data_IF_067250341407
#
_entry.id   IF_067250341407
#
_cell.length_a   1.000
_cell.length_b   1.000
_cell.length_c   1.000
_cell.angle_alpha   90.00
_cell.angle_beta   90.00
_cell.angle_gamma   90.00
#
_symmetry.space_group_name_H-M   'P 1'
#
loop_
_entity.id
_entity.type
_entity.pdbx_description
1 polymer ?
#
# COMPACT_ATOMS: atom_id res chain seq x y z
N UNK A 1 -18.47 -5.88 -3.12
CA UNK A 1 -18.21 -5.39 -4.62
C UNK A 1 -18.25 -4.06 -4.19
N UNK A 2 -17.50 -3.15 -4.44
CA UNK A 2 -17.29 -1.67 -4.13
C UNK A 2 -18.38 -1.25 -5.38
N UNK A 3 -18.89 0.52 -4.97
CA UNK A 3 -19.93 0.54 -5.75
C UNK A 3 -18.59 1.30 -7.65
N UNK A 4 -19.77 1.40 -8.44
CA UNK A 4 -18.62 1.42 -10.02
C UNK A 4 -18.19 2.51 -9.96
N UNK A 5 -16.76 2.77 -10.22
CA UNK A 5 -16.38 3.64 -10.19
C UNK A 5 -15.39 4.23 -9.55
N UNK A 6 -15.45 3.80 -7.99
CA UNK A 6 -14.44 3.98 -6.86
C UNK A 6 -13.58 3.42 -6.66
N UNK A 7 -12.10 3.68 -6.28
CA UNK A 7 -11.30 2.95 -6.45
C UNK A 7 -11.31 2.12 -5.15
N UNK A 8 -11.00 0.87 -5.36
CA UNK A 8 -10.07 -0.18 -3.88
C UNK A 8 -9.50 0.20 -3.18
N UNK A 9 -9.53 0.67 -2.07
CA UNK A 9 -8.48 0.65 -1.08
C UNK A 9 -8.24 -0.03 0.13
N UNK A 10 -8.00 -1.55 -0.08
CA UNK A 10 -7.93 -2.38 0.52
C UNK A 10 -6.89 -2.94 1.07
N UNK A 11 -6.36 -3.01 2.47
CA UNK A 11 -5.18 -3.62 2.61
C UNK A 11 -5.33 -4.98 3.76
N UNK A 12 -4.36 -6.14 3.07
CA UNK A 12 -4.87 -7.60 4.14
C UNK A 12 -3.99 -7.45 4.97
N UNK A 13 -4.40 -7.70 5.78
CA UNK A 13 -3.82 -7.89 7.43
C UNK A 13 -3.21 -9.07 7.25
N UNK A 14 -4.13 -10.39 7.55
CA UNK A 14 -3.87 -11.66 6.75
C UNK A 14 -4.85 -12.30 6.46
N UNK A 15 -4.60 -13.73 6.09
CA UNK A 15 -5.35 -14.53 5.26
C UNK A 15 -7.13 -14.40 5.61
N UNK A 16 -7.47 -14.19 6.84
CA UNK A 16 -8.81 -13.88 7.41
C UNK A 16 -9.08 -12.61 7.52
N UNK A 17 -8.53 -11.71 7.58
CA UNK A 17 -8.74 -9.73 7.68
C UNK A 17 -7.88 -8.75 6.93
N UNK A 18 -9.29 -7.89 6.46
CA UNK A 18 -8.45 -6.62 5.37
C UNK A 18 -9.29 -5.82 5.80
N UNK A 19 -8.48 -5.03 6.09
CA UNK A 19 -8.77 -3.31 5.99
C UNK A 19 -9.35 -2.32 4.53
N UNK A 20 -10.69 -2.21 4.77
CA UNK A 20 -11.01 -1.89 3.60
C UNK A 20 -11.65 -0.04 3.88
N UNK A 21 -10.64 0.81 3.42
CA UNK A 21 -10.31 2.03 3.32
C UNK A 21 -11.75 2.57 2.36
N UNK A 22 -12.10 1.93 1.54
CA UNK A 22 -12.97 2.28 0.29
C UNK A 22 -13.84 4.00 0.90
N UNK A 23 -15.00 3.27 2.10
CA UNK A 23 -15.21 4.03 2.07
C UNK A 23 -14.88 5.25 3.37
N UNK A 24 -14.90 4.60 4.12
CA UNK A 24 -13.86 5.36 5.92
C UNK A 24 -12.36 4.90 6.14
N UNK A 25 -11.59 5.96 6.15
CA UNK A 25 -10.26 5.81 5.97
C UNK A 25 -9.57 6.97 7.01
N UNK A 26 -7.95 7.14 6.41
CA UNK A 26 -7.75 7.92 6.90
C UNK A 26 -6.61 8.40 5.66
N UNK A 27 -5.84 9.47 5.88
CA UNK A 27 -4.75 10.18 5.08
C UNK A 27 -3.92 8.77 4.21
N UNK A 28 -3.52 7.63 4.85
CA UNK A 28 -2.85 6.42 4.78
C UNK A 28 -3.24 6.27 3.06
N UNK A 29 -4.59 6.04 3.15
CA UNK A 29 -5.29 6.05 1.44
C UNK A 29 -4.29 6.61 0.54
N UNK A 30 -3.41 7.23 0.33
CA UNK A 30 -2.94 8.03 -0.73
C UNK A 30 -1.66 7.77 -0.84
N UNK A 31 -0.92 7.02 0.13
CA UNK A 31 0.77 6.46 0.39
C UNK A 31 0.65 5.65 -1.06
N UNK A 32 1.87 6.05 -2.12
CA UNK A 32 1.29 5.48 -3.36
C UNK A 32 2.30 4.44 -3.49
N UNK A 33 2.58 3.36 -4.02
CA UNK A 33 3.64 2.18 -4.32
C UNK A 33 5.07 2.70 -4.77
N UNK A 34 5.88 1.94 -4.43
CA UNK A 34 7.57 2.31 -4.92
C UNK A 34 8.53 1.55 -4.80
N UNK A 35 8.83 0.92 -6.20
CA UNK A 35 9.47 -0.38 -6.04
C UNK A 35 10.85 -0.36 -5.14
N UNK A 36 11.36 1.04 -5.26
CA UNK A 36 12.46 1.47 -4.31
C UNK A 36 11.79 2.51 -2.58
N UNK A 37 11.05 2.05 -2.10
CA UNK A 37 10.57 3.11 -1.31
C UNK A 37 10.98 3.61 -0.25
N UNK A 38 10.68 4.67 0.18
CA UNK A 38 11.25 4.81 1.50
C UNK A 38 10.59 4.46 2.72
N UNK A 39 9.67 3.46 2.79
CA UNK A 39 8.76 3.06 4.05
C UNK A 39 8.26 1.86 3.94
N UNK A 40 7.75 1.57 4.65
CA UNK A 40 7.50 -0.25 4.55
C UNK A 40 6.13 -0.14 6.05
N UNK A 41 5.08 -1.50 5.43
CA UNK A 41 3.72 -1.61 6.39
C UNK A 41 4.60 -3.00 7.67
N UNK A 42 3.78 -2.77 8.70
CA UNK A 42 3.79 -4.10 9.75
C UNK A 42 2.69 -4.07 9.72
N UNK A 43 2.43 -5.19 10.79
CA UNK A 43 1.01 -5.61 11.31
C UNK A 43 1.17 -4.90 12.49
N UNK A 44 0.74 -4.87 13.50
CA UNK A 44 1.16 -4.38 15.27
C UNK A 44 -0.32 -4.98 15.97
N UNK A 45 -0.55 -5.30 17.20
CA UNK A 45 -1.67 -5.54 18.28
C UNK A 45 -1.17 -4.31 19.11
N UNK A 46 -2.43 -3.49 19.22
CA UNK A 46 -2.98 -2.60 20.06
C UNK A 46 -3.81 -3.10 20.57
N UNK A 47 -4.06 -3.28 22.54
CA UNK A 47 -4.87 -3.65 23.12
C UNK A 47 -5.89 -4.61 22.40
N UNK A 48 -5.15 -5.63 21.68
CA UNK A 48 -5.77 -6.95 21.47
C UNK A 48 -6.29 -6.86 19.76
N UNK A 49 -5.80 -5.50 19.23
CA UNK A 49 -6.95 -4.95 17.79
C UNK A 49 -5.31 -5.10 17.03
N UNK A 50 -5.72 -5.45 15.84
CA UNK A 50 -4.47 -5.51 14.75
C UNK A 50 -4.95 -4.18 13.74
N UNK A 51 -3.50 -3.80 13.44
CA UNK A 51 -3.67 -2.23 13.11
C UNK A 51 -2.03 -2.15 11.99
N UNK A 52 -2.56 -1.65 11.01
CA UNK A 52 -1.63 -1.41 10.35
C UNK A 52 -0.43 -0.16 9.83
N UNK A 53 0.56 -0.28 9.96
CA UNK A 53 1.23 1.01 10.90
C UNK A 53 2.72 0.99 9.56
N UNK A 54 2.39 2.18 9.33
CA UNK A 54 3.61 2.54 8.12
C UNK A 54 4.83 3.23 9.02
N UNK A 55 6.29 2.54 8.40
CA UNK A 55 7.23 2.84 9.04
C UNK A 55 8.13 3.27 8.36
N UNK A 56 8.69 4.11 8.75
CA UNK A 56 10.26 4.65 7.32
C UNK A 56 11.31 3.77 7.54
N UNK A 57 11.84 3.62 5.93
CA UNK A 57 13.13 2.73 6.08
C UNK A 57 14.18 3.67 6.34
N UNK A 58 13.88 4.37 6.24
CA UNK A 58 15.47 5.63 6.15
C UNK A 58 15.23 7.29 6.87
N UNK A 59 15.95 7.82 6.62
CA UNK A 59 15.32 9.28 6.86
C UNK A 59 14.95 10.02 6.01
N UNK A 60 13.78 10.71 6.14
CA UNK A 60 13.04 11.20 5.00
C UNK A 60 12.81 12.37 5.12
N UNK A 61 13.26 13.09 4.29
CA UNK A 61 13.44 14.74 4.18
C UNK A 61 12.36 15.63 4.01
N UNK A 62 12.02 16.58 4.33
CA UNK A 62 10.58 17.55 3.82
C UNK A 62 10.39 17.25 2.49
N UNK A 63 9.41 17.42 1.71
CA UNK A 63 9.12 17.32 0.09
C UNK A 63 9.46 16.04 -0.53
N UNK A 64 9.57 15.01 0.20
CA UNK A 64 9.83 13.13 -0.11
C UNK A 64 8.01 12.68 -0.19
N UNK A 65 7.99 12.18 -1.47
CA UNK A 65 6.61 11.54 -1.42
C UNK A 65 6.75 9.88 -0.79
N UNK A 66 6.18 10.29 0.10
CA UNK A 66 6.00 8.74 1.63
C UNK A 66 5.52 7.25 0.21
N UNK A 67 6.18 6.35 0.02
CA UNK A 67 6.02 5.26 -0.62
C UNK A 67 6.16 3.99 0.55
N UNK A 68 5.44 2.90 -0.03
CA UNK A 68 5.62 1.45 0.74
C UNK A 68 5.32 0.30 -0.69
N UNK A 69 6.47 -1.06 -0.14
CA UNK A 69 5.71 -1.65 -1.22
C UNK A 69 4.29 -2.07 -1.46
N UNK A 70 3.38 -2.65 -2.34
CA UNK A 70 2.32 -2.50 -1.96
C UNK A 70 2.38 -4.70 -1.70
N UNK A 71 3.18 -4.95 -2.87
CA UNK A 71 3.21 -6.73 -2.46
C UNK A 71 2.36 -7.19 -3.26
N UNK A 72 1.53 -6.19 -4.37
CA UNK A 72 0.97 -7.25 -4.95
C UNK A 72 1.06 -8.84 -5.62
N UNK A 73 0.29 -9.62 -5.18
CA UNK A 73 0.55 -10.96 -5.90
C UNK A 73 0.91 -11.00 -7.07
N UNK A 74 1.60 -11.98 -7.72
CA UNK A 74 1.78 -11.89 -9.30
C UNK A 74 0.42 -12.34 -9.54
N UNK A 75 -0.21 -11.27 -10.44
CA UNK A 75 -1.80 -11.39 -11.35
C UNK A 75 -1.29 -11.94 -12.96
N UNK A 76 -2.06 -12.46 -13.18
CA UNK A 76 -2.08 -12.91 -14.87
C UNK A 76 -1.75 -11.93 -15.51
N UNK A 77 -1.12 -12.14 -16.88
CA UNK A 77 -0.59 -10.94 -17.74
C UNK A 77 -1.78 -10.12 -17.66
N UNK A 78 -2.95 -10.28 -18.56
CA UNK A 78 -4.18 -9.52 -18.36
C UNK A 78 -4.94 -8.35 -17.19
N UNK A 79 -3.97 -8.67 -16.37
CA UNK A 79 -4.68 -7.94 -14.81
C UNK A 79 -3.11 -7.19 -14.53
N UNK A 80 -2.14 -7.46 -14.96
CA UNK A 80 -1.03 -6.46 -14.61
C UNK A 80 -0.96 -5.17 -14.56
N UNK A 81 -1.22 -4.49 -13.33
CA UNK A 81 -1.39 -2.86 -12.78
C UNK A 81 0.20 -2.62 -13.71
N UNK A 82 0.34 -1.30 -14.45
CA UNK A 82 1.55 -0.78 -14.56
C UNK A 82 1.65 0.48 -13.88
N UNK A 83 3.41 -0.32 -13.17
CA UNK A 83 4.07 0.96 -12.08
C UNK A 83 4.98 1.83 -12.80
N UNK A 84 4.01 2.93 -11.87
CA UNK A 84 4.78 4.37 -12.59
C UNK A 84 5.69 5.21 -11.49
N UNK A 85 6.22 4.49 -10.69
CA UNK A 85 7.38 5.07 -9.78
C UNK A 85 8.30 5.79 -9.97
N UNK A 86 8.84 5.36 -10.95
CA UNK A 86 9.84 5.99 -11.67
C UNK A 86 11.36 5.67 -11.00
N UNK A 87 11.43 4.41 -10.16
CA UNK A 87 12.80 4.02 -9.49
C UNK A 87 13.25 3.41 -10.81
N UNK A 88 14.82 3.87 -10.56
CA UNK A 88 15.78 2.71 -11.26
C UNK A 88 15.64 0.87 -11.52
N UNK A 89 15.00 0.48 -10.39
CA UNK A 89 14.79 -0.63 -10.46
C UNK A 89 13.42 -1.43 -9.97
N UNK A 90 11.98 -0.37 -10.82
CA UNK A 90 11.23 -0.36 -11.17
C UNK A 90 10.91 -1.96 -11.49
N UNK A 91 9.65 -2.20 -11.14
CA UNK A 91 9.13 -4.14 -11.76
C UNK A 91 8.22 -3.99 -12.91
N UNK A 92 7.94 -2.32 -13.12
CA UNK A 92 7.02 -2.13 -14.43
C UNK A 92 5.56 -2.62 -14.34
N UNK A 93 5.17 -3.46 -13.20
CA UNK A 93 3.84 -3.91 -12.80
C UNK A 93 4.02 -3.98 -11.27
#
# INVERSE_FOLDING_TARGET
RPPQGIGCYMFRIDDAEVVDATMHGSAARFINHSCEPNCYSRVIHVEGHKHIVIFALRRILRGEELTYDYKFPIEEPAAKLPCNCGAKRCRRF
#
